data_IF_512819065305
#
_entry.id   IF_512819065305
#
_cell.length_a   1.000
_cell.length_b   1.000
_cell.length_c   1.000
_cell.angle_alpha   90.00
_cell.angle_beta   90.00
_cell.angle_gamma   90.00
#
_symmetry.space_group_name_H-M   'P 1'
#
loop_
_entity.id
_entity.type
_entity.pdbx_description
1 polymer ?
#
# COMPACT_ATOMS: atom_id res chain seq x y z
N UNK A 1 -0.02 -2.36 -34.12
CA UNK A 1 -0.53 -2.78 -32.66
C UNK A 1 0.48 -2.45 -31.48
N UNK A 2 1.38 -2.41 -31.61
CA UNK A 2 2.48 -1.78 -30.70
C UNK A 2 1.85 -0.72 -30.00
N UNK A 3 1.76 0.53 -30.63
CA UNK A 3 1.24 2.17 -30.83
C UNK A 3 -0.12 1.76 -29.56
N UNK A 4 -0.50 1.09 -29.61
CA UNK A 4 -2.04 0.74 -29.22
C UNK A 4 -1.68 0.27 -27.67
N UNK A 5 -0.75 -0.42 -27.69
CA UNK A 5 0.18 -0.45 -26.17
C UNK A 5 0.56 0.38 -26.10
N UNK A 6 1.36 1.62 -26.52
CA UNK A 6 2.07 2.22 -25.21
C UNK A 6 0.77 3.60 -25.34
N UNK A 7 -0.05 3.91 -25.98
CA UNK A 7 -1.26 4.61 -25.90
C UNK A 7 -2.14 4.07 -24.70
N UNK A 8 -2.24 2.78 -24.26
CA UNK A 8 -3.08 1.95 -23.18
C UNK A 8 -2.08 2.12 -21.77
N UNK A 9 -0.99 1.72 -22.09
CA UNK A 9 -0.48 1.98 -21.08
C UNK A 9 -0.09 3.64 -20.25
N UNK A 10 0.18 4.50 -21.30
CA UNK A 10 0.08 5.66 -21.08
C UNK A 10 -0.93 6.88 -20.00
N UNK A 11 -2.18 6.20 -20.77
CA UNK A 11 -3.55 6.23 -20.29
C UNK A 11 -4.11 5.34 -19.04
N UNK A 12 -3.35 4.86 -18.53
CA UNK A 12 -3.82 4.18 -17.52
C UNK A 12 -4.04 4.41 -16.19
N UNK A 13 -4.99 4.50 -15.79
CA UNK A 13 -5.89 5.51 -14.68
C UNK A 13 -4.89 4.44 -13.16
N UNK A 14 -4.63 4.07 -13.55
CA UNK A 14 -4.52 2.65 -12.44
C UNK A 14 -5.83 1.81 -11.71
N UNK A 15 -5.55 0.57 -10.88
CA UNK A 15 -6.85 0.27 -10.75
C UNK A 15 -7.11 0.89 -8.72
N UNK A 16 -8.49 0.74 -8.58
CA UNK A 16 -8.82 1.11 -7.25
C UNK A 16 -8.06 0.31 -6.58
N UNK A 17 -7.89 1.07 -5.38
CA UNK A 17 -7.36 0.28 -3.91
C UNK A 17 -6.36 -0.34 -4.54
N UNK A 18 -5.56 0.44 -5.21
CA UNK A 18 -4.01 0.04 -5.44
C UNK A 18 -3.25 1.33 -5.48
N UNK A 19 -2.20 1.33 -4.42
CA UNK A 19 -1.73 2.71 -3.96
C UNK A 19 -2.73 3.81 -4.48
N UNK A 20 -4.01 3.90 -4.52
CA UNK A 20 -5.10 4.80 -4.75
C UNK A 20 -4.70 5.91 -4.10
N UNK A 21 -4.52 7.09 -4.90
CA UNK A 21 -4.82 8.79 -4.12
C UNK A 21 -5.99 9.16 -3.60
N UNK A 22 -6.19 9.27 -2.68
CA UNK A 22 -7.61 9.86 -2.00
C UNK A 22 -7.57 11.62 -1.68
N UNK A 23 -6.61 11.77 -1.74
CA UNK A 23 -6.53 12.98 -1.42
C UNK A 23 -4.83 13.68 -0.34
N UNK A 24 -5.58 14.87 0.04
CA UNK A 24 -4.83 15.45 0.65
C UNK A 24 -5.57 15.95 2.29
N UNK A 25 -5.55 15.82 3.32
CA UNK A 25 -6.19 15.74 4.65
C UNK A 25 -5.33 16.33 5.60
N UNK A 26 -5.64 17.97 6.04
CA UNK A 26 -4.56 18.05 7.43
C UNK A 26 -3.33 18.25 6.66
N UNK A 27 -2.49 18.45 5.37
CA UNK A 27 -0.96 18.17 5.54
C UNK A 27 -1.10 17.06 5.00
N UNK A 28 -1.61 15.78 5.28
CA UNK A 28 -0.99 14.81 4.98
C UNK A 28 -1.55 13.98 3.62
N UNK A 29 -0.98 13.20 2.62
CA UNK A 29 -1.82 12.89 1.64
C UNK A 29 -2.16 11.36 2.12
N UNK A 30 -3.35 10.95 1.54
CA UNK A 30 -3.77 9.61 1.79
C UNK A 30 -4.02 8.42 0.45
N UNK A 31 -3.72 8.28 1.10
CA UNK A 31 -3.46 6.46 0.04
C UNK A 31 -4.20 5.66 0.25
N UNK A 32 -5.10 4.63 -0.39
CA UNK A 32 -5.41 3.27 -0.09
C UNK A 32 -5.01 2.33 -1.20
N UNK A 33 -4.94 0.77 -0.38
CA UNK A 33 -4.44 0.03 -1.02
C UNK A 33 -5.56 -1.28 -0.06
N UNK A 34 -5.30 -2.29 -1.15
CA UNK A 34 -6.10 -3.68 -1.04
C UNK A 34 -5.19 -4.41 -0.82
N UNK A 35 -4.09 -4.19 0.01
CA UNK A 35 -2.37 -5.10 0.44
C UNK A 35 -3.06 -5.73 1.86
N UNK A 36 -3.10 -7.61 1.18
CA UNK A 36 -3.38 -7.94 2.36
C UNK A 36 -2.44 -9.45 2.72
N UNK A 37 -1.69 -9.37 1.70
CA UNK A 37 -0.72 -10.49 2.11
C UNK A 37 1.15 -9.58 2.50
N UNK A 38 1.76 -10.12 3.52
CA UNK A 38 3.10 -9.84 3.55
C UNK A 38 3.69 -8.91 2.13
N UNK A 39 3.75 -9.85 1.40
CA UNK A 39 4.71 -9.12 -0.05
C UNK A 39 4.00 -8.33 -0.35
N UNK A 40 2.63 -8.16 -0.13
CA UNK A 40 2.16 -6.73 -0.99
C UNK A 40 1.89 -5.84 -0.43
N UNK A 41 2.05 -5.55 0.82
CA UNK A 41 2.51 -4.62 2.11
C UNK A 41 3.23 -3.94 1.67
N UNK A 42 4.71 -4.92 1.98
CA UNK A 42 5.94 -4.63 1.60
C UNK A 42 6.22 -3.93 0.37
N UNK A 43 5.77 -3.99 -0.75
CA UNK A 43 5.60 -3.71 -1.94
C UNK A 43 5.14 -1.97 -2.09
N UNK A 44 3.76 -2.39 -1.26
CA UNK A 44 3.43 -0.70 -0.85
C UNK A 44 3.92 0.36 -0.10
N UNK A 45 4.72 -0.30 0.90
CA UNK A 45 5.12 0.72 1.79
C UNK A 45 6.74 1.02 1.10
N UNK A 46 7.25 0.16 0.37
CA UNK A 46 8.67 0.52 -0.39
C UNK A 46 7.91 1.62 -1.49
N UNK A 47 7.39 1.32 -2.13
CA UNK A 47 7.01 2.60 -3.05
C UNK A 47 6.80 3.55 -2.46
N UNK A 48 6.31 3.51 -1.35
CA UNK A 48 5.67 5.07 -0.72
C UNK A 48 6.71 5.73 -0.37
N UNK A 49 7.54 5.30 0.19
CA UNK A 49 9.06 5.34 0.68
C UNK A 49 9.90 6.04 -0.76
N UNK A 50 9.83 5.26 -1.77
CA UNK A 50 10.94 5.64 -2.71
C UNK A 50 10.66 6.62 -3.57
N UNK A 51 8.88 6.83 -3.08
CA UNK A 51 7.91 8.47 -3.99
C UNK A 51 8.37 9.36 -2.87
N UNK A 52 8.50 9.28 -2.12
CA UNK A 52 8.48 10.40 -0.59
C UNK A 52 9.26 10.03 0.28
N UNK A 53 10.49 10.09 0.22
CA UNK A 53 12.05 9.71 1.35
C UNK A 53 12.04 10.15 2.24
N UNK A 54 11.40 11.57 2.57
CA UNK A 54 11.46 12.59 3.86
C UNK A 54 10.15 12.31 4.25
N UNK A 55 8.92 12.10 4.09
CA UNK A 55 7.68 11.63 4.68
C UNK A 55 7.57 10.51 5.03
N UNK A 56 6.84 11.28 6.39
CA UNK A 56 6.87 10.07 7.56
C UNK A 56 5.32 9.07 7.23
N UNK A 57 5.64 7.50 7.40
CA UNK A 57 4.51 7.12 6.72
C UNK A 57 3.80 6.27 7.77
N UNK A 58 2.56 6.24 7.55
CA UNK A 58 1.09 6.28 8.93
C UNK A 58 0.41 4.95 8.28
N UNK A 59 0.64 3.87 8.49
CA UNK A 59 -0.17 2.52 7.97
C UNK A 59 -1.16 2.48 8.87
N UNK A 60 -2.82 2.47 8.57
CA UNK A 60 -3.63 1.85 9.19
C UNK A 60 -4.00 0.87 8.49
N UNK A 61 -3.77 -0.56 9.50
CA UNK A 61 -3.91 -1.54 8.85
C UNK A 61 -5.07 -1.94 8.79
N UNK A 62 -5.81 -3.07 8.49
CA UNK A 62 -6.91 -3.68 8.79
C UNK A 62 -6.95 -5.05 8.76
N UNK A 63 -6.56 -6.02 9.28
CA UNK A 63 -6.57 -7.70 9.39
C UNK A 63 -8.29 -8.62 9.19
N UNK A 64 -8.63 -7.95 7.60
CA UNK A 64 -9.70 -8.08 7.64
C UNK A 64 -9.84 -10.28 6.97
N UNK A 65 -8.66 -10.62 6.30
CA UNK A 65 -8.65 -11.96 5.36
C UNK A 65 -7.95 -12.88 6.27
N UNK A 66 -8.09 -14.37 6.02
CA UNK A 66 -7.69 -15.03 6.31
C UNK A 66 -6.26 -15.16 6.37
N UNK A 67 -5.58 -14.92 5.53
CA UNK A 67 -4.28 -14.07 5.24
C UNK A 67 -3.50 -13.61 5.77
N UNK A 68 -4.58 -12.63 6.91
CA UNK A 68 -4.11 -11.55 8.05
C UNK A 68 -4.37 -11.92 9.08
N UNK A 69 -5.22 -12.99 9.25
CA UNK A 69 -5.81 -13.46 10.98
C UNK A 69 -4.83 -14.46 10.84
N UNK A 70 -4.16 -15.30 10.33
CA UNK A 70 -4.10 -16.79 10.66
C UNK A 70 -2.33 -16.65 11.20
N UNK A 71 -2.29 -17.16 11.81
CA UNK A 71 -0.87 -17.91 12.50
C UNK A 71 0.45 -18.25 11.37
N UNK A 72 0.09 -17.84 10.51
CA UNK A 72 1.20 -18.08 8.63
C UNK A 72 1.76 -17.38 8.54
N UNK A 73 1.00 -15.97 8.23
CA UNK A 73 2.05 -15.28 8.27
C UNK A 73 2.13 -13.95 9.52
N UNK A 74 2.30 -13.92 10.90
CA UNK A 74 2.59 -13.30 11.45
C UNK A 74 3.77 -12.03 11.57
N UNK A 75 5.07 -13.11 11.50
CA UNK A 75 6.42 -12.82 11.66
C UNK A 75 6.65 -12.05 10.15
N UNK A 76 5.97 -12.08 8.99
CA UNK A 76 6.27 -11.53 7.69
C UNK A 76 5.11 -10.32 7.74
N UNK A 77 4.29 -10.37 8.46
CA UNK A 77 3.52 -9.41 8.31
C UNK A 77 3.64 -8.35 9.37
N UNK A 78 4.42 -8.45 10.30
CA UNK A 78 5.47 -7.80 11.41
C UNK A 78 6.62 -6.90 10.54
N UNK A 79 7.24 -7.78 9.96
CA UNK A 79 8.25 -7.36 9.31
C UNK A 79 8.19 -6.27 7.85
N UNK A 80 6.92 -6.58 7.50
CA UNK A 80 6.19 -6.05 6.29
C UNK A 80 5.58 -4.20 6.79
N UNK A 81 5.25 -4.59 7.76
CA UNK A 81 4.48 -3.25 8.52
C UNK A 81 5.19 -2.75 9.63
N UNK A 82 6.36 -2.92 9.79
CA UNK A 82 7.30 -2.41 10.33
C UNK A 82 8.10 -1.65 9.65
N UNK A 83 8.33 -1.57 8.13
CA UNK A 83 8.49 -0.12 7.44
C UNK A 83 8.18 1.09 7.41
N UNK A 84 6.92 1.00 7.94
CA UNK A 84 6.26 1.97 8.24
C UNK A 84 6.64 2.95 9.74
N UNK A 85 6.63 3.97 9.32
CA UNK A 85 6.75 4.70 10.96
C UNK A 85 6.13 4.45 11.89
N UNK A 86 4.46 4.50 11.42
CA UNK A 86 3.53 4.47 12.73
C UNK A 86 2.21 3.38 12.05
N UNK A 87 2.66 2.29 12.70
CA UNK A 87 1.39 1.07 12.08
C UNK A 87 0.08 1.59 13.19
N UNK A 88 -1.10 1.99 12.80
CA UNK A 88 -2.28 1.69 13.90
C UNK A 88 -2.92 0.37 13.15
N UNK A 89 -3.28 -0.75 13.78
CA UNK A 89 -4.27 -2.04 14.28
C UNK A 89 -5.53 -1.39 14.19
N UNK A 90 -6.64 -1.14 13.13
CA UNK A 90 -8.30 -1.46 13.48
C UNK A 90 -8.66 -2.47 13.84
N UNK A 91 -9.99 -2.22 14.77
CA UNK A 91 -10.37 -3.83 15.15
C UNK A 91 -10.96 -4.43 14.14
#
# INVERSE_FOLDING_TARGET
DWDKIKIALKTFKGVKRRLEYWGRLNGALVFDDFAHHPTAIRKTLQAIKEIYPQKRIITLFEPRTNTTVRNIFQEELIGALSMADVVVITP
#
